data_IF_031684704865
#
_entry.id   IF_031684704865
#
_cell.length_a   1.000
_cell.length_b   1.000
_cell.length_c   1.000
_cell.angle_alpha   90.00
_cell.angle_beta   90.00
_cell.angle_gamma   90.00
#
_symmetry.space_group_name_H-M   'P 1'
#
loop_
_entity.id
_entity.type
_entity.pdbx_description
1 polymer ?
#
# COMPACT_ATOMS: atom_id res chain seq x y z
N UNK A 1 -1.63 4.73 -9.83
CA UNK A 1 -1.94 3.30 -9.24
C UNK A 1 -3.28 3.10 -9.38
N UNK A 2 -4.31 2.43 -9.72
CA UNK A 2 -5.82 1.95 -9.80
C UNK A 2 -5.70 0.91 -9.08
N UNK A 3 -6.56 1.28 -7.51
CA UNK A 3 -6.74 0.41 -6.19
C UNK A 3 -8.34 -0.40 -7.06
N UNK A 4 -8.39 -0.78 -6.83
CA UNK A 4 -9.91 -1.82 -7.23
C UNK A 4 -10.57 -2.37 -6.01
N UNK A 5 -10.85 -1.67 -4.49
CA UNK A 5 -11.41 -2.38 -3.57
C UNK A 5 -12.71 -3.43 -3.89
N UNK A 6 -12.39 -4.14 -3.94
CA UNK A 6 -13.87 -4.83 -4.22
C UNK A 6 -14.77 -4.99 -3.12
N UNK A 7 -15.39 -4.13 -2.52
CA UNK A 7 -16.18 -4.19 -1.54
C UNK A 7 -17.67 -4.19 -1.76
N UNK A 8 -18.44 -5.27 -0.81
CA UNK A 8 -19.56 -5.96 -0.98
C UNK A 8 -20.59 -5.51 0.32
N UNK A 9 -19.97 -4.47 0.92
CA UNK A 9 -20.62 -3.74 2.17
C UNK A 9 -20.18 -2.48 1.89
N UNK A 10 -21.49 -1.59 2.11
CA UNK A 10 -20.89 -0.37 2.14
C UNK A 10 -20.31 0.63 3.18
N UNK A 11 -20.72 -0.40 4.59
CA UNK A 11 -19.86 0.06 5.68
C UNK A 11 -17.86 -0.03 4.93
N UNK A 12 -17.90 -0.95 4.12
CA UNK A 12 -16.92 -0.72 3.70
C UNK A 12 -16.30 -0.38 2.86
N UNK A 13 -17.03 -0.43 1.43
CA UNK A 13 -16.99 1.19 1.05
C UNK A 13 -16.60 2.54 1.42
N UNK A 14 -16.70 3.17 2.50
CA UNK A 14 -16.63 4.48 3.02
C UNK A 14 -15.57 3.92 3.34
N UNK A 15 -15.43 3.60 4.04
CA UNK A 15 -13.58 2.72 4.89
C UNK A 15 -12.61 2.67 3.78
N UNK A 16 -12.85 2.11 2.70
CA UNK A 16 -12.41 1.28 1.21
C UNK A 16 -11.49 3.11 0.54
N UNK A 17 -12.95 3.76 0.55
CA UNK A 17 -12.72 4.67 -0.08
C UNK A 17 -12.06 5.87 0.52
N UNK A 18 -11.88 5.56 1.75
CA UNK A 18 -11.05 6.69 2.49
C UNK A 18 -9.73 5.96 2.86
N UNK A 19 -9.12 4.75 2.69
CA UNK A 19 -7.81 3.85 2.11
C UNK A 19 -7.24 4.45 1.15
N UNK A 20 -8.24 4.77 -0.46
CA UNK A 20 -7.66 5.04 -1.34
C UNK A 20 -7.53 6.47 -1.07
N UNK A 21 -8.05 7.40 -0.85
CA UNK A 21 -7.23 8.54 -1.11
C UNK A 21 -5.77 8.58 0.30
N UNK A 22 -6.11 8.22 1.13
CA UNK A 22 -4.86 7.89 2.37
C UNK A 22 -3.73 7.23 1.75
N UNK A 23 -3.87 6.06 1.11
CA UNK A 23 -3.15 5.29 0.09
C UNK A 23 -2.34 6.47 -1.11
N UNK A 24 -3.21 7.16 -2.08
CA UNK A 24 -2.54 8.18 -2.70
C UNK A 24 -1.66 9.42 -1.60
N UNK A 25 -1.78 9.47 -0.70
CA UNK A 25 -1.04 10.54 -0.06
C UNK A 25 -0.36 9.94 0.43
N UNK A 26 0.15 8.35 0.86
CA UNK A 26 0.91 7.66 1.37
C UNK A 26 2.21 8.07 0.18
N UNK A 27 1.53 7.50 -1.03
CA UNK A 27 2.62 7.21 -2.30
C UNK A 27 3.26 8.71 -2.71
N UNK A 28 2.62 9.63 -2.31
CA UNK A 28 3.42 11.21 -2.64
C UNK A 28 4.22 11.25 -1.56
N UNK A 29 3.91 11.01 0.08
CA UNK A 29 4.73 11.47 0.61
C UNK A 29 6.00 10.17 0.56
N UNK A 30 5.97 9.41 0.40
CA UNK A 30 6.89 8.21 -0.14
C UNK A 30 7.59 8.77 -0.88
N UNK A 31 7.67 9.61 -1.91
CA UNK A 31 8.30 10.06 -2.70
C UNK A 31 9.09 11.36 -2.25
N UNK A 32 8.63 11.77 -1.03
CA UNK A 32 8.86 13.55 -0.79
C UNK A 32 8.59 14.24 -0.91
N UNK A 33 7.03 14.10 -1.47
CA UNK A 33 6.61 15.67 -1.97
C UNK A 33 5.44 15.36 -0.62
N UNK A 34 4.38 16.49 -1.11
CA UNK A 34 3.13 16.99 0.11
C UNK A 34 1.78 16.90 -0.92
N UNK A 35 1.15 16.00 -0.53
CA UNK A 35 -0.50 15.90 -0.93
C UNK A 35 -0.77 17.25 -1.39
N UNK A 36 -1.63 17.55 -2.41
CA UNK A 36 -2.50 18.34 -2.56
C UNK A 36 -4.01 18.53 -3.14
N UNK A 37 -3.93 18.07 -3.73
CA UNK A 37 -5.63 17.65 -4.74
C UNK A 37 -5.65 16.30 -4.90
N UNK A 38 -6.89 16.22 -5.15
CA UNK A 38 -6.81 14.68 -6.20
C UNK A 38 -8.19 15.29 -7.12
N UNK A 39 -7.84 13.76 -8.04
CA UNK A 39 -8.95 14.00 -8.98
C UNK A 39 -9.62 12.60 -8.98
N UNK A 40 -10.35 12.41 -8.56
CA UNK A 40 -11.89 10.54 -8.65
C UNK A 40 -12.26 10.24 -10.21
N UNK A 41 -12.24 8.86 -10.44
CA UNK A 41 -13.05 8.87 -11.14
C UNK A 41 -14.12 7.59 -10.72
N UNK A 42 -15.39 7.83 -10.48
CA UNK A 42 -16.07 7.16 -9.94
C UNK A 42 -17.01 5.93 -10.47
N UNK A 43 -17.66 4.75 -10.09
CA UNK A 43 -17.85 4.06 -11.36
C UNK A 43 -19.23 3.27 -10.78
N UNK A 44 -20.42 3.31 -10.68
CA UNK A 44 -21.55 2.62 -9.94
C UNK A 44 -22.04 2.07 -11.40
N UNK A 45 -23.16 1.22 -10.52
CA UNK A 45 -24.32 0.74 -11.60
C UNK A 45 -25.34 1.49 -11.66
N UNK A 46 -26.61 1.11 -11.82
CA UNK A 46 -27.73 1.62 -12.12
C UNK A 46 -28.15 2.70 -10.84
N UNK A 47 -28.02 3.42 -10.18
CA UNK A 47 -28.48 4.90 -9.40
C UNK A 47 -29.92 5.18 -8.63
N UNK A 48 -30.58 4.33 -9.65
CA UNK A 48 -32.09 3.72 -9.11
C UNK A 48 -32.27 2.42 -8.08
N UNK A 49 -31.09 1.63 -8.34
CA UNK A 49 -31.23 0.83 -7.25
C UNK A 49 -30.50 1.22 -6.29
N UNK A 50 -31.49 1.30 -4.82
CA UNK A 50 -30.97 1.48 -3.54
C UNK A 50 -29.94 1.45 -3.12
N UNK A 51 -29.25 0.31 -3.52
CA UNK A 51 -28.16 -0.75 -2.48
C UNK A 51 -26.97 0.20 -3.59
N UNK A 52 -26.47 0.22 -4.88
CA UNK A 52 -26.14 0.78 -5.33
C UNK A 52 -25.80 2.59 -5.50
N UNK A 53 -26.69 2.93 -4.99
CA UNK A 53 -27.06 4.12 -4.57
C UNK A 53 -25.94 4.63 -3.03
N UNK A 54 -26.44 3.79 -2.41
CA UNK A 54 -26.09 3.86 -0.55
C UNK A 54 -24.57 3.73 -0.74
N UNK A 55 -24.11 2.65 -1.85
CA UNK A 55 -22.53 2.63 -1.91
C UNK A 55 -21.88 3.99 -2.49
N UNK A 56 -22.39 4.29 -3.64
CA UNK A 56 -22.27 5.29 -4.10
C UNK A 56 -22.16 6.62 -2.78
N UNK A 57 -23.27 6.79 -1.91
CA UNK A 57 -23.24 7.68 -0.57
C UNK A 57 -22.02 7.38 0.17
N UNK A 58 -22.09 6.29 0.78
CA UNK A 58 -20.83 5.73 1.31
C UNK A 58 -19.25 6.02 0.52
N UNK A 59 -18.96 5.87 -0.76
CA UNK A 59 -17.74 6.25 -1.36
C UNK A 59 -17.65 7.83 -1.01
N UNK A 60 -18.46 8.55 -1.44
CA UNK A 60 -18.95 10.36 -1.04
C UNK A 60 -18.23 10.53 0.29
N UNK A 61 -19.38 10.29 1.30
CA UNK A 61 -18.90 10.14 2.40
C UNK A 61 -17.54 10.02 2.94
N UNK A 62 -16.84 8.88 2.48
CA UNK A 62 -15.22 8.05 2.81
C UNK A 62 -13.96 8.98 2.46
N UNK A 63 -14.23 9.23 1.32
CA UNK A 63 -13.30 10.34 0.51
C UNK A 63 -13.55 11.51 0.88
N UNK A 64 -14.35 12.73 1.11
CA UNK A 64 -14.89 13.57 2.30
C UNK A 64 -14.29 13.80 3.42
N UNK A 65 -14.35 12.42 4.44
CA UNK A 65 -13.64 12.67 5.46
C UNK A 65 -12.12 12.61 5.52
N UNK A 66 -11.62 11.60 4.33
CA UNK A 66 -10.14 11.76 4.11
C UNK A 66 -9.38 12.81 3.35
N UNK A 67 -10.01 13.40 2.77
CA UNK A 67 -10.02 14.89 1.99
C UNK A 67 -9.92 16.26 3.32
N UNK A 68 -10.55 16.26 4.18
CA UNK A 68 -10.57 17.44 4.69
C UNK A 68 -9.22 17.14 5.71
N UNK A 69 -9.44 16.02 6.14
CA UNK A 69 -8.30 15.26 6.99
C UNK A 69 -7.06 15.53 6.61
N UNK A 70 -6.65 15.11 5.10
CA UNK A 70 -5.66 15.61 4.35
C UNK A 70 -5.08 16.60 3.72
N UNK A 71 -5.98 17.64 4.11
CA UNK A 71 -6.00 18.71 3.10
C UNK A 71 -5.91 18.88 1.64
N UNK A 72 -6.74 17.74 1.06
CA UNK A 72 -6.39 17.49 -0.41
C UNK A 72 -8.19 17.82 -1.24
N UNK A 73 -8.39 18.90 -1.56
CA UNK A 73 -9.67 18.66 -2.07
C UNK A 73 -10.02 18.63 -3.30
N UNK A 74 -11.11 17.79 -3.73
CA UNK A 74 -11.14 17.33 -5.14
C UNK A 74 -11.21 18.52 -5.86
N UNK A 75 -10.65 18.44 -7.32
CA UNK A 75 -10.73 19.40 -7.96
C UNK A 75 -11.19 19.00 -9.42
N UNK A 76 -11.44 18.05 -9.63
CA UNK A 76 -11.74 17.80 -10.76
C UNK A 76 -12.15 15.69 -10.75
N UNK A 77 -12.70 15.29 -11.90
CA UNK A 77 -13.26 13.86 -11.74
C UNK A 77 -14.59 13.61 -12.53
N UNK A 78 -14.62 12.53 -12.51
CA UNK A 78 -15.84 11.88 -12.90
C UNK A 78 -17.00 10.92 -12.80
N UNK A 79 -18.27 10.95 -12.58
CA UNK A 79 -18.86 9.88 -12.02
C UNK A 79 -20.02 9.15 -13.47
N UNK A 80 -19.35 7.50 -13.42
CA UNK A 80 -19.79 6.67 -14.35
C UNK A 80 -20.96 6.24 -13.76
N UNK A 81 -22.64 6.40 -13.80
CA UNK A 81 -23.59 5.29 -13.48
C UNK A 81 -24.19 4.50 -14.93
N UNK A 82 -24.45 3.37 -14.64
CA UNK A 82 -25.25 2.51 -15.34
C UNK A 82 -24.03 1.76 -15.74
N UNK A 83 -23.10 1.83 -15.39
CA UNK A 83 -22.04 0.21 -15.28
C UNK A 83 -22.61 -0.77 -14.80
N UNK A 84 -22.72 -1.70 -15.79
CA UNK A 84 -23.15 -3.30 -15.93
C UNK A 84 -23.58 -3.88 -16.88
N UNK A 85 -23.50 -5.03 -16.84
CA UNK A 85 -23.62 -6.08 -17.58
C UNK A 85 -24.96 -7.04 -17.59
N UNK A 86 -25.74 -7.24 -18.53
CA UNK A 86 -26.70 -8.20 -19.05
C UNK A 86 -25.95 -9.66 -18.71
N UNK A 87 -26.32 -10.57 -17.61
CA UNK A 87 -26.11 -12.07 -17.80
C UNK A 87 -27.01 -12.66 -17.51
N UNK A 88 -27.83 -13.71 -18.51
CA UNK A 88 -28.54 -14.63 -18.13
C UNK A 88 -29.91 -13.66 -18.20
N UNK A 89 -29.91 -13.08 -18.66
CA UNK A 89 -31.34 -12.06 -18.47
C UNK A 89 -31.23 -11.21 -17.47
N UNK A 90 -30.08 -11.11 -16.68
CA UNK A 90 -30.30 -10.25 -15.14
C UNK A 90 -29.09 -8.97 -15.49
N UNK A 91 -29.40 -7.98 -14.98
CA UNK A 91 -28.78 -6.95 -15.16
C UNK A 91 -27.57 -7.04 -13.46
N UNK A 92 -26.51 -6.89 -13.74
CA UNK A 92 -25.06 -7.08 -12.31
C UNK A 92 -24.09 -6.20 -13.19
N UNK A 93 -24.72 -5.31 -12.00
CA UNK A 93 -23.91 -3.93 -11.70
C UNK A 93 -22.17 -4.44 -11.50
N UNK A 94 -21.33 -3.60 -11.92
CA UNK A 94 -19.85 -3.46 -11.57
C UNK A 94 -19.74 -2.99 -9.95
N UNK A 95 -18.98 -3.52 -9.98
CA UNK A 95 -18.32 -3.68 -8.14
C UNK A 95 -18.27 -2.26 -8.24
N UNK A 96 -18.63 -1.42 -6.80
CA UNK A 96 -18.37 -0.27 -7.10
C UNK A 96 -16.90 0.06 -6.51
N UNK A 97 -16.62 0.95 -7.76
CA UNK A 97 -14.95 1.34 -8.19
C UNK A 97 -14.70 3.07 -7.97
N UNK A 98 -14.38 3.09 -6.60
CA UNK A 98 -14.07 4.94 -6.68
C UNK A 98 -12.36 4.23 -6.74
N UNK A 99 -11.60 5.21 -7.77
CA UNK A 99 -10.46 5.60 -8.30
C UNK A 99 -10.07 6.56 -8.25
N UNK A 100 -8.74 6.92 -7.10
CA UNK A 100 -8.13 8.20 -6.74
C UNK A 100 -6.74 8.48 -7.82
N UNK A 101 -6.71 9.52 -8.29
CA UNK A 101 -5.84 10.40 -8.73
C UNK A 101 -5.27 10.94 -7.61
N UNK A 102 -3.64 11.69 -7.28
CA UNK A 102 -3.73 12.74 -6.57
C UNK A 102 -2.33 12.80 -6.94
N UNK A 103 -2.44 14.59 -6.70
CA UNK A 103 -1.23 15.35 -7.47
C UNK A 103 -0.50 16.16 -5.74
N UNK A 104 0.74 15.65 -5.96
CA UNK A 104 1.43 16.97 -4.69
C UNK A 104 2.70 17.68 -5.79
N UNK A 105 3.20 18.28 -4.43
CA UNK A 105 4.77 18.67 -4.83
C UNK A 105 5.39 18.49 -3.87
N UNK A 106 6.91 18.18 -4.54
CA UNK A 106 8.32 18.06 -4.08
C UNK A 106 9.15 19.78 -4.18
N UNK A 107 8.84 20.01 -2.98
CA UNK A 107 8.97 21.68 -2.63
C UNK A 107 10.69 21.67 -2.77
N UNK A 108 11.49 20.71 -2.47
CA UNK A 108 12.79 20.86 -2.39
C UNK A 108 13.21 19.33 -3.31
N UNK A 109 13.76 19.61 -3.72
CA UNK A 109 14.56 18.56 -4.82
C UNK A 109 15.51 17.44 -3.73
N UNK A 110 16.35 18.10 -2.75
CA UNK A 110 16.98 17.17 -2.21
C UNK A 110 16.31 16.52 -0.99
N UNK A 111 15.06 16.46 -1.05
CA UNK A 111 14.23 15.83 -0.40
C UNK A 111 13.53 14.78 -0.77
N UNK A 112 14.12 14.48 -2.11
CA UNK A 112 13.27 13.33 -2.96
C UNK A 112 13.70 11.90 -2.13
N UNK A 113 12.87 11.13 -2.58
CA UNK A 113 13.62 9.97 -1.59
C UNK A 113 12.27 8.45 -3.28
N UNK A 114 12.88 7.52 -2.94
CA UNK A 114 12.33 6.20 -3.62
C UNK A 114 12.31 4.93 -3.12
N UNK A 115 11.54 4.00 -3.57
CA UNK A 115 11.02 2.96 -2.77
C UNK A 115 12.35 2.26 -2.85
N UNK A 116 13.41 2.23 -3.64
CA UNK A 116 15.21 1.42 -4.29
C UNK A 116 15.56 1.52 -2.91
N UNK A 117 16.41 0.26 -2.29
CA UNK A 117 17.56 -0.10 -1.63
C UNK A 117 18.44 0.60 -1.53
N UNK A 118 19.20 1.44 -1.39
CA UNK A 118 20.45 2.14 -1.49
C UNK A 118 21.79 1.05 -1.25
N UNK A 119 22.14 0.33 -0.34
CA UNK A 119 23.00 0.47 -0.05
C UNK A 119 22.92 -1.21 0.86
N UNK A 120 23.95 -2.32 0.60
CA UNK A 120 24.28 -3.20 1.54
C UNK A 120 24.69 -2.86 3.06
N UNK A 121 23.51 -3.42 4.31
CA UNK A 121 23.71 -2.65 5.66
C UNK A 121 23.13 -1.65 6.29
N UNK A 122 22.27 -1.04 4.90
CA UNK A 122 21.71 -0.43 5.62
C UNK A 122 20.07 -1.27 6.43
N UNK A 123 19.70 -0.35 7.62
CA UNK A 123 19.07 -1.52 8.07
C UNK A 123 17.39 -0.88 7.55
N UNK A 124 17.13 -1.87 7.89
CA UNK A 124 15.32 -2.15 7.19
C UNK A 124 14.02 -1.96 8.42
N UNK A 125 13.69 -0.45 8.41
CA UNK A 125 12.62 -0.60 9.24
C UNK A 125 10.81 -0.70 8.13
N UNK A 126 10.07 -1.30 9.86
CA UNK A 126 8.18 -0.72 8.75
C UNK A 126 8.25 0.14 10.15
N UNK A 127 7.70 0.92 9.57
CA UNK A 127 6.69 2.08 10.13
C UNK A 127 5.52 2.13 9.61
N UNK A 128 4.50 2.41 11.31
CA UNK A 128 3.12 1.96 11.66
C UNK A 128 2.95 0.47 11.81
N UNK A 129 1.87 -0.51 12.69
CA UNK A 129 1.23 -1.33 13.17
C UNK A 129 0.99 -2.45 11.99
N UNK A 130 1.46 -2.84 12.62
CA UNK A 130 0.94 -4.63 11.81
C UNK A 130 0.10 -5.42 13.01
N UNK A 131 -0.69 -5.85 11.96
CA UNK A 131 -2.40 -6.59 12.99
C UNK A 131 -2.16 -7.53 11.77
N UNK A 132 -3.04 -8.67 12.64
CA UNK A 132 -2.80 -10.05 12.80
C UNK A 132 -4.24 -9.65 11.66
N UNK A 133 -4.31 -9.74 10.73
CA UNK A 133 -4.55 -9.66 9.46
C UNK A 133 -4.63 -9.58 8.26
N UNK A 134 -5.55 -10.70 7.31
CA UNK A 134 -5.48 -10.73 5.75
C UNK A 134 -6.47 -10.62 4.91
N UNK A 135 -7.63 -9.56 5.96
CA UNK A 135 -8.78 -9.02 5.38
C UNK A 135 -8.47 -8.21 3.84
N UNK A 136 -9.27 -8.77 2.87
CA UNK A 136 -9.00 -7.58 1.08
C UNK A 136 -7.29 -7.75 0.74
N UNK A 137 -6.79 -8.77 1.04
CA UNK A 137 -5.60 -9.08 0.57
C UNK A 137 -5.37 -9.67 -0.67
N UNK A 138 -4.28 -9.59 -1.26
CA UNK A 138 -4.44 -10.21 -2.72
C UNK A 138 -4.16 -11.56 -2.61
N UNK A 139 -3.46 -11.78 -1.15
CA UNK A 139 -3.15 -13.45 -0.49
C UNK A 139 -4.06 -13.86 -0.73
N UNK A 140 -5.05 -13.76 -0.06
CA UNK A 140 -6.80 -14.21 0.60
C UNK A 140 -7.38 -14.38 -0.69
N UNK A 141 -7.23 -13.37 -1.48
CA UNK A 141 -7.87 -13.67 -3.36
C UNK A 141 -7.49 -14.71 -3.94
N UNK A 142 -6.02 -14.39 -4.31
CA UNK A 142 -5.41 -15.00 -5.19
C UNK A 142 -4.91 -16.41 -4.84
N UNK A 143 -4.47 -16.24 -3.74
CA UNK A 143 -3.99 -17.52 -3.40
C UNK A 143 -4.98 -18.59 -2.41
N UNK A 144 -5.56 -17.78 -1.41
CA UNK A 144 -7.03 -18.71 -1.02
C UNK A 144 -8.43 -18.65 -1.75
N UNK A 145 -8.39 -18.36 -2.55
CA UNK A 145 -9.49 -17.84 -3.75
C UNK A 145 -10.74 -17.38 -2.46
N UNK A 146 -10.39 -16.67 -1.85
CA UNK A 146 -11.68 -16.10 -0.87
C UNK A 146 -12.08 -14.94 -1.77
N UNK A 147 -13.52 -13.98 -2.63
CA UNK A 147 -13.80 -13.41 -3.52
C UNK A 147 -14.34 -12.27 -2.69
N UNK A 148 -14.36 -12.10 -1.43
CA UNK A 148 -15.20 -11.57 -1.01
C UNK A 148 -14.54 -11.28 1.13
N UNK A 149 -14.38 -10.42 1.22
CA UNK A 149 -13.73 -10.11 2.82
C UNK A 149 -13.87 -8.65 3.43
N UNK A 150 -14.29 -8.70 4.80
CA UNK A 150 -14.08 -7.46 5.41
C UNK A 150 -12.93 -6.01 4.89
N UNK A 151 -13.04 -4.78 4.88
CA UNK A 151 -12.44 -4.44 4.91
C UNK A 151 -11.20 -4.39 5.93
N UNK A 152 -9.41 -4.17 5.53
CA UNK A 152 -8.58 -4.27 6.87
C UNK A 152 -8.95 -3.17 7.93
N UNK A 153 -8.68 -3.28 9.28
CA UNK A 153 -8.44 -2.44 10.47
C UNK A 153 -7.64 -1.30 9.56
N UNK A 154 -8.41 -0.10 9.53
CA UNK A 154 -8.15 0.91 8.89
C UNK A 154 -8.54 2.40 10.38
N UNK A 155 -7.36 3.24 10.80
CA UNK A 155 -7.49 4.46 11.08
C UNK A 155 -6.78 6.04 10.52
N UNK A 156 -8.11 6.76 10.45
CA UNK A 156 -7.26 7.86 9.81
C UNK A 156 -6.69 9.25 10.43
N UNK A 157 -6.69 9.13 11.59
CA UNK A 157 -5.71 9.73 12.27
C UNK A 157 -4.34 9.12 12.78
N UNK A 158 -3.58 7.50 12.64
CA UNK A 158 -3.24 7.17 12.87
C UNK A 158 -2.33 7.09 11.63
N UNK A 159 -2.74 6.62 10.37
CA UNK A 159 -2.40 7.31 9.08
C UNK A 159 -2.09 8.29 9.01
N UNK A 160 -2.73 9.36 8.92
CA UNK A 160 -2.11 10.67 9.22
C UNK A 160 -1.18 11.54 9.89
N UNK A 161 -0.78 10.73 11.04
CA UNK A 161 0.06 10.84 11.68
C UNK A 161 1.51 10.25 11.44
N UNK A 162 1.27 9.30 10.93
CA UNK A 162 2.69 8.26 10.16
C UNK A 162 2.84 8.81 9.42
N UNK A 163 2.19 9.33 7.89
CA UNK A 163 2.34 10.19 6.81
C UNK A 163 3.45 11.36 7.28
N UNK A 164 2.72 12.20 8.00
CA UNK A 164 3.22 13.83 8.94
C UNK A 164 4.92 13.00 9.45
N UNK A 165 5.10 11.98 9.90
CA UNK A 165 6.55 11.80 10.72
C UNK A 165 7.05 11.11 9.57
N UNK A 166 6.60 10.46 8.42
CA UNK A 166 7.26 9.59 7.34
C UNK A 166 7.87 11.08 6.62
N UNK A 167 7.17 12.77 6.19
CA UNK A 167 7.17 13.58 5.64
C UNK A 167 8.62 13.80 6.57
N UNK A 168 8.68 14.34 7.62
CA UNK A 168 9.35 14.82 8.33
C UNK A 168 10.92 14.22 8.07
N UNK A 169 10.97 12.46 8.50
CA UNK A 169 12.04 11.94 8.15
C UNK A 169 12.65 12.41 6.73
N UNK A 170 12.06 12.39 6.20
CA UNK A 170 12.28 12.47 5.01
C UNK A 170 13.11 14.07 4.37
N UNK A 171 12.25 15.26 4.95
CA UNK A 171 13.03 16.44 5.34
C UNK A 171 14.33 16.48 6.44
N UNK A 172 14.39 15.83 6.91
CA UNK A 172 15.35 15.40 7.78
C UNK A 172 16.95 14.73 7.66
N UNK A 173 16.87 14.39 6.35
CA UNK A 173 17.22 12.90 5.81
C UNK A 173 17.58 11.74 6.51
N UNK A 174 16.44 11.49 7.18
CA UNK A 174 16.83 10.15 8.75
C UNK A 174 16.79 8.82 7.30
N UNK A 175 16.29 8.78 6.67
CA UNK A 175 15.53 7.79 5.41
C UNK A 175 16.51 7.99 4.21
N UNK A 176 16.69 6.66 3.93
CA UNK A 176 17.72 6.55 2.55
C UNK A 176 16.37 5.92 1.35
N UNK A 177 15.70 5.45 1.40
CA UNK A 177 14.34 4.75 0.82
C UNK A 177 12.94 4.83 1.62
N UNK A 178 11.65 4.93 0.78
CA UNK A 178 10.47 4.75 1.27
C UNK A 178 9.48 4.49 0.43
N UNK A 179 8.88 3.34 1.04
CA UNK A 179 7.80 2.01 -0.04
C UNK A 179 6.82 1.89 0.94
N UNK A 180 5.66 2.22 0.85
CA UNK A 180 4.56 1.97 1.18
C UNK A 180 4.47 0.59 1.10
N UNK A 181 3.71 -0.14 2.49
CA UNK A 181 3.08 -1.82 1.91
C UNK A 181 1.40 -1.61 1.16
N UNK A 182 1.29 -2.30 0.22
CA UNK A 182 0.20 -1.98 -0.34
C UNK A 182 -0.25 -3.59 -1.18
N UNK A 183 -0.32 -3.84 -2.07
CA UNK A 183 -0.79 -4.99 -2.87
C UNK A 183 0.38 -6.02 -2.39
N UNK A 184 -0.32 -7.07 -2.16
CA UNK A 184 1.20 -8.43 -1.87
C UNK A 184 1.35 -8.46 -0.25
N UNK A 185 1.45 -7.26 0.04
CA UNK A 185 2.34 -7.46 1.72
C UNK A 185 3.21 -6.37 1.47
N UNK A 186 4.18 -6.86 3.09
CA UNK A 186 5.22 -6.51 3.35
C UNK A 186 6.34 -7.30 2.22
N UNK A 187 6.33 -8.63 2.27
CA UNK A 187 7.22 -9.28 1.72
C UNK A 187 7.22 -8.18 0.27
N UNK A 188 6.34 -8.56 -0.81
CA UNK A 188 6.00 -7.72 -1.89
C UNK A 188 6.86 -6.40 -1.83
N UNK A 189 6.68 -5.69 -1.02
CA UNK A 189 7.04 -4.72 -0.70
C UNK A 189 8.45 -4.25 -0.38
N UNK A 190 9.19 -5.32 0.11
CA UNK A 190 10.46 -5.57 0.30
C UNK A 190 11.16 -6.15 -1.04
N UNK A 191 10.73 -7.02 -2.12
CA UNK A 191 10.95 -7.07 -3.27
C UNK A 191 10.95 -6.18 -3.96
N UNK A 192 10.36 -5.67 -4.24
CA UNK A 192 10.00 -4.45 -5.10
C UNK A 192 11.53 -3.20 -4.85
N UNK A 193 11.14 -3.26 -3.31
CA UNK A 193 12.84 -2.19 -3.26
C UNK A 193 13.77 -2.93 -3.09
N UNK A 194 13.99 -3.73 -3.44
CA UNK A 194 15.28 -4.89 -3.71
C UNK A 194 15.61 -4.81 -5.16
N UNK A 195 14.59 -5.23 -5.77
CA UNK A 195 15.05 -5.57 -7.05
C UNK A 195 15.73 -4.40 -7.86
N UNK A 196 15.06 -2.93 -7.82
CA UNK A 196 16.19 -2.07 -8.72
C UNK A 196 17.59 -1.77 -8.85
N UNK A 197 18.13 -2.41 -7.53
CA UNK A 197 19.66 -2.30 -7.63
C UNK A 197 20.08 -3.57 -7.43
N UNK A 198 19.06 -4.46 -7.54
CA UNK A 198 19.32 -5.76 -7.06
C UNK A 198 20.42 -6.67 -5.59
N UNK A 199 19.95 -5.72 -5.05
CA UNK A 199 19.88 -6.03 -3.13
C UNK A 199 18.87 -6.96 -3.09
N UNK A 200 19.30 -7.41 -1.88
CA UNK A 200 18.67 -8.66 -0.66
C UNK A 200 18.20 -8.20 0.43
N UNK A 201 17.81 -8.60 1.37
CA UNK A 201 17.30 -8.06 2.54
C UNK A 201 17.83 -9.48 3.72
N UNK A 202 17.69 -9.31 4.61
CA UNK A 202 17.22 -10.44 6.11
C UNK A 202 16.97 -9.75 6.80
N UNK A 203 15.26 -10.55 7.05
CA UNK A 203 14.53 -9.59 8.19
C UNK A 203 13.99 -10.72 9.25
N UNK A 204 13.48 -10.61 10.20
CA UNK A 204 13.11 -11.33 11.05
C UNK A 204 11.46 -10.89 11.19
N UNK A 205 10.70 -12.05 11.09
CA UNK A 205 9.06 -11.85 11.59
C UNK A 205 8.71 -11.19 13.02
N UNK A 206 7.77 -10.91 13.22
CA UNK A 206 7.21 -10.68 14.86
C UNK A 206 6.14 -12.22 15.37
N UNK A 207 6.83 -12.93 15.92
CA UNK A 207 6.75 -13.94 17.04
C UNK A 207 4.90 -13.82 17.00
N UNK A 208 4.68 -13.00 17.57
CA UNK A 208 2.78 -12.43 17.91
C UNK A 208 1.98 -12.61 17.12
N UNK A 209 2.42 -12.45 15.39
CA UNK A 209 1.73 -12.26 14.81
C UNK A 209 2.28 -13.25 13.34
N UNK A 210 0.21 -14.00 13.30
CA UNK A 210 1.14 -14.93 11.72
C UNK A 210 1.80 -14.34 10.98
N UNK A 211 2.28 -15.41 10.53
CA UNK A 211 3.54 -15.37 9.13
C UNK A 211 3.04 -14.72 8.27
N UNK A 212 1.62 -15.52 7.57
CA UNK A 212 1.12 -15.10 6.73
C UNK A 212 0.38 -13.90 6.64
N UNK A 213 -0.19 -13.22 7.63
CA UNK A 213 -0.41 -11.84 8.08
C UNK A 213 0.57 -10.97 8.17
N UNK A 214 1.89 -11.30 8.43
CA UNK A 214 2.96 -10.64 8.84
C UNK A 214 3.81 -10.45 7.53
N UNK A 215 3.85 -11.23 6.39
CA UNK A 215 4.25 -11.13 5.17
C UNK A 215 3.02 -10.56 4.06
N UNK A 216 2.15 -11.45 4.39
CA UNK A 216 1.23 -11.17 3.30
C UNK A 216 0.11 -10.03 3.17
N UNK A 217 -0.32 -9.67 4.59
CA UNK A 217 -1.66 -8.75 5.11
C UNK A 217 -1.09 -7.58 4.78
N UNK A 218 -2.18 -7.03 4.15
CA UNK A 218 -2.61 -5.50 3.41
C UNK A 218 -3.02 -4.54 4.51
N UNK A 219 -3.16 -4.64 5.89
CA UNK A 219 -3.23 -3.92 6.79
C UNK A 219 -3.00 -2.39 6.70
N UNK A 220 -3.61 -1.30 6.68
CA UNK A 220 -3.12 -0.28 6.07
C UNK A 220 -1.79 0.99 7.22
N UNK A 221 -1.72 1.96 6.47
CA UNK A 221 -0.66 2.60 7.53
C UNK A 221 0.76 2.10 7.31
N UNK A 222 1.09 1.32 7.00
CA UNK A 222 2.87 1.35 6.91
C UNK A 222 3.43 1.50 6.01
N UNK A 223 4.63 1.83 6.10
CA UNK A 223 5.79 2.23 5.55
C UNK A 223 6.90 1.19 5.53
N UNK A 224 7.41 0.24 4.44
CA UNK A 224 9.49 -0.41 4.89
C UNK A 224 9.70 1.28 4.68
N UNK A 225 10.94 1.68 5.45
CA UNK A 225 11.88 2.53 5.23
C UNK A 225 13.42 2.23 5.37
N UNK A 226 14.29 2.39 4.66
CA UNK A 226 15.62 2.02 5.07
C UNK A 226 16.43 3.44 5.51
N UNK A 227 17.54 3.11 6.72
CA UNK A 227 18.17 4.27 7.33
C UNK A 227 19.69 3.33 7.42
N UNK A 228 20.46 4.79 7.05
CA UNK A 228 22.13 4.31 6.83
C UNK A 228 22.08 4.15 8.76
N UNK A 229 23.59 3.31 8.88
CA UNK A 229 23.92 3.03 10.50
C UNK A 229 23.98 4.34 11.09
N UNK A 230 24.77 5.21 10.26
CA UNK A 230 25.06 6.31 10.84
C UNK A 230 23.84 7.38 11.89
N UNK A 231 22.67 6.80 11.24
CA UNK A 231 21.48 8.03 10.91
C UNK A 231 20.38 6.75 11.84
N UNK A 232 20.61 5.41 12.16
CA UNK A 232 19.78 4.83 13.10
C UNK A 232 19.72 5.37 14.36
N UNK A 233 20.40 5.89 15.26
CA UNK A 233 20.47 6.48 16.09
C UNK A 233 19.05 7.46 16.33
N UNK A 234 19.42 8.67 15.75
CA UNK A 234 18.53 9.69 15.34
C UNK A 234 17.09 9.25 14.52
N UNK A 235 17.35 8.13 13.89
CA UNK A 235 15.92 7.78 13.47
C UNK A 235 15.12 6.80 14.67
N UNK A 236 15.42 6.48 15.61
CA UNK A 236 14.89 5.85 16.80
C UNK A 236 14.60 6.75 17.89
N UNK A 237 15.35 7.89 18.41
CA UNK A 237 14.77 9.04 18.93
C UNK A 237 13.47 9.52 18.33
N UNK A 238 13.77 9.62 17.00
CA UNK A 238 12.65 10.63 16.38
C UNK A 238 11.40 10.19 16.45
N UNK A 239 11.63 8.60 16.14
CA UNK A 239 10.39 7.77 16.47
C UNK A 239 9.99 7.46 17.70
N UNK A 240 10.76 7.52 18.83
CA UNK A 240 10.30 7.19 20.09
C UNK A 240 9.33 8.71 20.51
N UNK A 241 10.02 9.56 20.26
CA UNK A 241 10.26 11.38 20.82
C UNK A 241 8.64 11.40 20.07
N UNK A 242 8.39 11.04 18.94
CA UNK A 242 6.89 11.37 18.16
C UNK A 242 5.64 10.62 18.58
N UNK A 243 6.39 9.56 19.36
CA UNK A 243 5.05 8.50 19.40
C UNK A 243 4.78 7.51 18.45
N UNK A 244 5.33 7.55 17.19
CA UNK A 244 5.02 6.51 16.38
C UNK A 244 5.52 5.56 16.28
N UNK A 245 4.73 4.52 15.89
CA UNK A 245 4.79 2.66 15.86
C UNK A 245 6.13 2.53 14.76
N UNK A 246 6.91 1.54 14.88
CA UNK A 246 7.79 1.32 14.16
C UNK A 246 8.56 -0.09 14.61
N UNK A 247 8.87 -1.28 13.56
CA UNK A 247 9.45 -2.32 13.73
C UNK A 247 10.97 -2.55 13.45
N UNK A 248 12.02 -2.44 13.78
CA UNK A 248 13.20 -2.92 13.21
C UNK A 248 12.91 -4.14 12.49
N UNK A 249 12.71 -4.62 10.99
CA UNK A 249 12.57 -5.99 10.27
C UNK A 249 14.07 -6.52 10.65
N UNK A 250 15.53 -6.03 10.05
CA UNK A 250 16.35 -6.65 9.87
C UNK A 250 17.33 -5.77 8.83
N UNK A 251 18.17 -6.08 7.78
CA UNK A 251 18.90 -5.22 7.35
C UNK A 251 19.23 -5.54 5.90
N UNK A 252 19.43 -4.81 4.74
CA UNK A 252 19.92 -5.06 3.20
C UNK A 252 20.89 -5.93 2.89
N UNK A 253 21.01 -6.99 2.34
CA UNK A 253 21.92 -7.76 2.16
C UNK A 253 22.57 -7.09 0.80
N UNK A 254 23.62 -7.91 0.13
CA UNK A 254 24.06 -8.40 -1.22
C UNK A 254 23.11 -8.05 -1.91
N UNK A 255 22.18 -9.69 -2.25
CA UNK A 255 21.56 -10.27 -3.00
C UNK A 255 20.63 -11.41 -2.69
N UNK A 256 21.26 -11.93 -1.33
CA UNK A 256 20.22 -13.06 -0.85
C UNK A 256 19.11 -12.40 -0.28
N UNK A 257 17.94 -13.15 -0.26
CA UNK A 257 16.48 -12.44 0.74
C UNK A 257 16.22 -14.21 1.25
N UNK A 258 16.13 -13.42 2.85
CA UNK A 258 15.91 -14.10 3.74
C UNK A 258 14.81 -13.51 4.48
N UNK A 259 13.99 -14.59 5.24
CA UNK A 259 13.50 -14.43 6.38
C UNK A 259 13.64 -15.14 7.56
N UNK A 260 13.58 -15.06 8.72
CA UNK A 260 13.42 -16.07 9.93
C UNK A 260 14.44 -17.11 9.78
N UNK A 261 15.84 -16.25 9.08
CA UNK A 261 16.77 -17.49 8.36
C UNK A 261 16.56 -18.20 7.86
N UNK A 262 15.86 -18.98 7.01
CA UNK A 262 15.30 -19.32 5.83
C UNK A 262 15.53 -18.32 4.55
N UNK A 263 16.72 -19.25 3.70
CA UNK A 263 16.68 -18.74 2.26
C UNK A 263 15.41 -18.89 1.38
N UNK A 264 15.31 -17.60 0.71
CA UNK A 264 14.19 -17.62 -0.58
C UNK A 264 14.83 -17.43 -1.92
N UNK A 265 16.51 -17.62 -1.97
CA UNK A 265 17.13 -17.65 -3.26
C UNK A 265 17.54 -16.19 -3.09
N UNK A 266 18.07 -15.65 -4.47
CA UNK A 266 18.40 -14.70 -4.85
C UNK A 266 17.39 -13.79 -5.39
N UNK A 267 17.20 -12.32 -5.42
CA UNK A 267 16.84 -11.24 -6.48
C UNK A 267 16.82 -11.27 -7.16
N UNK A 268 17.89 -11.73 -8.12
CA UNK A 268 17.81 -11.87 -9.86
C UNK A 268 16.85 -12.76 -9.62
N UNK A 269 16.86 -13.80 -8.79
CA UNK A 269 15.89 -15.03 -9.62
C UNK A 269 14.07 -15.03 -9.08
N UNK A 270 14.19 -13.95 -8.13
CA UNK A 270 13.28 -13.89 -8.03
C UNK A 270 12.47 -12.42 -8.60
N UNK A 271 13.12 -11.56 -9.35
CA UNK A 271 12.89 -10.62 -10.38
C UNK A 271 12.88 -11.25 -11.51
N UNK A 272 13.13 -12.18 -12.04
CA UNK A 272 13.05 -13.14 -13.41
C UNK A 272 11.53 -13.73 -12.81
N UNK A 273 11.17 -13.83 -11.75
CA UNK A 273 9.44 -14.20 -11.99
C UNK A 273 8.56 -13.12 -12.23
N UNK A 274 8.85 -12.20 -11.69
CA UNK A 274 8.05 -10.89 -11.13
C UNK A 274 8.43 -9.93 -13.09
N UNK A 275 9.36 -10.34 -13.65
CA UNK A 275 9.18 -9.31 -14.84
C UNK A 275 8.72 -10.22 -15.83
N UNK A 276 8.20 -11.56 -15.85
CA UNK A 276 8.08 -12.33 -16.60
C UNK A 276 6.34 -12.47 -16.47
N UNK A 277 6.14 -12.20 -15.67
CA UNK A 277 5.05 -12.73 -15.08
C UNK A 277 3.74 -12.71 -15.74
N UNK A 278 3.62 -11.34 -16.56
CA UNK A 278 2.50 -10.98 -17.35
C UNK A 278 2.62 -11.48 -19.15
N UNK A 279 3.97 -11.18 -19.19
CA UNK A 279 4.38 -12.22 -20.57
C UNK A 279 4.00 -13.64 -20.88
N UNK A 280 4.10 -14.57 -19.36
CA UNK A 280 4.06 -16.26 -19.60
C UNK A 280 2.29 -16.22 -19.25
N UNK A 281 1.89 -15.18 -18.74
CA UNK A 281 0.15 -15.27 -18.39
C UNK A 281 -0.57 -15.20 -19.70
N UNK A 282 -0.40 -14.09 -20.75
CA UNK A 282 -1.01 -14.02 -22.23
C UNK A 282 -0.06 -14.75 -22.48
N UNK A 283 1.01 -15.38 -23.17
CA UNK A 283 1.32 -16.56 -23.94
C UNK A 283 1.16 -17.84 -23.38
N UNK A 284 0.61 -17.96 -22.01
CA UNK A 284 0.15 -19.44 -22.21
C UNK A 284 1.28 -20.41 -21.37
N UNK A 285 2.66 -19.90 -21.32
CA UNK A 285 3.84 -20.29 -21.33
C UNK A 285 2.92 -20.68 -19.56
N UNK A 286 3.25 -21.70 -19.57
CA UNK A 286 2.75 -22.69 -17.56
C UNK A 286 4.12 -21.99 -16.89
N UNK A 287 4.14 -21.10 -15.66
CA UNK A 287 5.07 -20.72 -15.20
C UNK A 287 4.12 -21.40 -13.50
N UNK A 288 3.25 -22.39 -13.94
CA UNK A 288 2.91 -23.42 -12.28
C UNK A 288 2.86 -24.71 -12.59
N UNK A 289 4.03 -25.48 -12.28
CA UNK A 289 4.34 -26.88 -12.01
C UNK A 289 4.54 -26.98 -10.48
#
# INVERSE_FOLDING_TARGET
EIYTLSLHDALSISVGTMIAVAEASRNIVCSGGKPLAITNCLNFGNPYNPEVYWQFVGAIKGMGRACEKFGTPVTGGNVSFYNQSTIGGKDEAVFPTPTIGMLGIVDNKNHQTTLAFKDKGHMIFLIGKTYNDIASSEYLYSYHKVKASPAPFFDLEEEYRMQQALAKLIQLNLVQSAHDVSDGGLFITLLESAMPRNLGFDITTDAEIRSDAFLFGESQGRVVVTVSPSRETQFIDFMVENEIPFTTLGHVTKSEVRVDDVSFGFISDLKKVYDNALEELITGSNMCK
#
